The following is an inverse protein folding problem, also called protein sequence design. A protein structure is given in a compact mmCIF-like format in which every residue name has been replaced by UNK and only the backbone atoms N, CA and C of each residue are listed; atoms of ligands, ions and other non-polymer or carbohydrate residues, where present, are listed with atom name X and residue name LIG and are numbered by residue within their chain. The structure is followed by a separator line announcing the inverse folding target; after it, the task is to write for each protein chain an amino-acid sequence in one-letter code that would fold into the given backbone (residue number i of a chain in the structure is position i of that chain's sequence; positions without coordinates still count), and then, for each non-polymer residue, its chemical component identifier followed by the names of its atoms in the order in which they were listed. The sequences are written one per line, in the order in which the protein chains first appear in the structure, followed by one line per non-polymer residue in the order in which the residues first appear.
data_IF_112633525186
#
_entry.id   IF_112633525186
#
_cell.length_a   1.000
_cell.length_b   1.000
_cell.length_c   1.000
_cell.angle_alpha   90.00
_cell.angle_beta   90.00
_cell.angle_gamma   90.00
#
_symmetry.space_group_name_H-M   'P 1'
#
loop_
_entity.id
_entity.type
_entity.pdbx_description
1 polymer ?
#
# COMPACT_ATOMS: atom_id res chain seq x y z
N UNK A 1 65.33 -37.42 -23.34
CA UNK A 1 64.97 -37.44 -22.66
C UNK A 1 64.29 -36.33 -21.58
N UNK A 2 65.15 -34.85 -21.23
CA UNK A 2 64.37 -34.17 -20.38
C UNK A 2 63.34 -33.36 -21.02
N UNK A 3 62.70 -33.49 -22.15
CA UNK A 3 61.90 -33.10 -22.72
C UNK A 3 60.64 -34.36 -22.69
N UNK A 4 61.00 -35.33 -23.08
CA UNK A 4 59.75 -36.08 -22.77
C UNK A 4 59.65 -36.33 -20.75
N UNK A 5 60.20 -36.05 -20.01
CA UNK A 5 59.57 -35.75 -18.87
C UNK A 5 59.06 -34.73 -18.76
N UNK A 6 59.63 -33.35 -19.13
CA UNK A 6 58.38 -32.49 -18.86
C UNK A 6 57.28 -32.48 -19.86
N UNK A 7 57.10 -33.09 -21.22
CA UNK A 7 55.92 -33.34 -21.60
C UNK A 7 54.93 -34.00 -20.72
N UNK A 8 55.23 -35.50 -19.93
CA UNK A 8 54.90 -36.11 -19.86
C UNK A 8 54.49 -35.32 -17.94
N UNK A 9 55.35 -34.36 -17.07
CA UNK A 9 54.93 -33.94 -16.22
C UNK A 9 53.61 -33.05 -16.29
N UNK A 10 53.92 -32.00 -17.47
CA UNK A 10 52.90 -31.17 -18.03
C UNK A 10 51.18 -31.67 -18.28
N UNK A 11 51.32 -33.20 -19.44
CA UNK A 11 50.38 -33.73 -18.92
C UNK A 11 49.40 -34.13 -17.51
N UNK A 12 50.28 -34.62 -16.96
CA UNK A 12 50.26 -34.86 -15.49
C UNK A 12 48.97 -33.72 -14.52
N UNK A 13 50.11 -32.47 -14.90
CA UNK A 13 49.69 -31.48 -14.37
C UNK A 13 48.62 -30.60 -15.11
N UNK A 14 48.18 -31.24 -15.99
CA UNK A 14 47.27 -30.63 -16.83
C UNK A 14 45.50 -31.33 -16.37
N UNK A 15 45.90 -33.09 -16.13
CA UNK A 15 44.84 -33.81 -15.96
C UNK A 15 44.57 -33.57 -14.43
N UNK A 16 45.48 -33.50 -13.42
CA UNK A 16 45.40 -32.73 -12.20
C UNK A 16 44.26 -31.64 -12.17
N UNK A 17 44.43 -30.44 -12.67
CA UNK A 17 44.17 -29.15 -12.57
C UNK A 17 42.40 -29.47 -13.75
N UNK A 18 42.60 -30.36 -14.59
CA UNK A 18 41.14 -30.76 -14.95
C UNK A 18 40.21 -30.90 -14.10
N UNK A 19 40.81 -32.56 -13.35
CA UNK A 19 39.88 -33.08 -12.21
C UNK A 19 39.59 -32.24 -11.24
N UNK A 20 40.58 -31.36 -10.55
CA UNK A 20 40.05 -30.18 -9.81
C UNK A 20 38.99 -29.73 -10.12
N UNK A 21 39.28 -28.90 -11.73
CA UNK A 21 38.32 -28.19 -12.06
C UNK A 21 36.86 -29.00 -12.29
N UNK A 22 36.76 -29.94 -12.47
CA UNK A 22 35.38 -31.19 -12.51
C UNK A 22 34.80 -31.06 -11.08
N UNK A 23 35.59 -31.29 -10.40
CA UNK A 23 35.28 -31.87 -8.53
C UNK A 23 35.30 -30.09 -8.29
N UNK A 24 35.50 -29.40 -8.28
CA UNK A 24 34.99 -27.70 -8.31
C UNK A 24 33.83 -27.53 -8.38
N UNK A 25 33.75 -27.71 -10.19
CA UNK A 25 32.22 -27.60 -10.91
C UNK A 25 31.25 -28.29 -10.19
N UNK A 26 31.64 -29.89 -10.17
CA UNK A 26 30.58 -30.48 -9.54
C UNK A 26 30.19 -29.85 -7.80
N UNK A 27 31.20 -29.52 -7.11
CA UNK A 27 30.61 -29.28 -5.67
C UNK A 27 30.18 -27.30 -6.09
N UNK A 28 30.18 -26.81 -7.44
CA UNK A 28 29.72 -25.52 -7.43
C UNK A 28 28.24 -25.68 -8.19
N UNK A 29 28.06 -26.99 -9.06
CA UNK A 29 26.84 -27.63 -9.31
C UNK A 29 25.81 -28.25 -8.42
N UNK A 30 25.92 -28.15 -6.73
CA UNK A 30 24.93 -27.83 -6.40
C UNK A 30 24.13 -26.71 -5.93
N UNK A 31 22.53 -26.65 -6.52
CA UNK A 31 22.09 -25.53 -7.16
C UNK A 31 22.62 -24.67 -6.92
N UNK A 32 22.86 -24.01 -7.30
CA UNK A 32 23.22 -22.09 -7.46
C UNK A 32 22.06 -21.48 -7.27
N UNK A 33 21.17 -21.91 -7.31
CA UNK A 33 19.44 -21.00 -6.77
C UNK A 33 19.53 -21.09 -5.47
N UNK A 34 20.14 -21.98 -4.82
CA UNK A 34 19.76 -21.63 -3.21
C UNK A 34 20.71 -20.58 -2.46
N UNK A 35 21.78 -20.24 -3.14
CA UNK A 35 22.55 -19.69 -2.11
C UNK A 35 22.33 -17.93 -2.38
N UNK A 36 22.07 -17.34 -3.49
CA UNK A 36 21.44 -16.18 -3.52
C UNK A 36 20.24 -16.21 -2.35
N UNK A 37 19.56 -17.26 -2.46
CA UNK A 37 18.14 -17.04 -2.23
C UNK A 37 18.48 -16.97 -0.53
N UNK A 38 19.13 -17.63 0.11
CA UNK A 38 19.99 -17.71 1.29
C UNK A 38 20.28 -15.88 1.98
N UNK A 39 21.23 -15.31 1.17
CA UNK A 39 21.60 -13.99 1.89
C UNK A 39 20.19 -13.12 1.93
N UNK A 40 19.21 -13.31 1.31
CA UNK A 40 17.77 -12.66 1.30
C UNK A 40 16.73 -13.41 2.04
N UNK A 41 17.18 -14.30 2.52
CA UNK A 41 16.12 -15.07 3.59
C UNK A 41 17.03 -14.84 5.00
N UNK A 42 18.17 -14.74 4.98
CA UNK A 42 18.43 -14.40 6.39
C UNK A 42 17.74 -13.25 7.39
N UNK A 43 16.69 -12.54 6.50
CA UNK A 43 16.15 -11.22 7.49
C UNK A 43 15.09 -11.61 6.57
N UNK A 44 14.21 -12.66 6.70
CA UNK A 44 12.99 -12.66 6.44
C UNK A 44 12.54 -13.52 7.33
N UNK A 45 12.53 -12.93 8.95
CA UNK A 45 11.82 -13.27 9.87
C UNK A 45 10.78 -13.78 9.72
N UNK A 46 10.05 -14.92 10.18
CA UNK A 46 8.57 -15.57 9.72
C UNK A 46 7.68 -14.55 11.00
N UNK A 47 6.14 -14.04 10.45
CA UNK A 47 6.18 -12.75 11.00
C UNK A 47 5.68 -13.23 12.67
N UNK A 48 5.13 -14.65 12.27
CA UNK A 48 4.84 -15.50 13.74
C UNK A 48 5.69 -15.65 14.77
N UNK A 49 7.10 -15.30 14.40
CA UNK A 49 8.17 -15.69 15.25
C UNK A 49 8.63 -14.52 15.77
N UNK A 50 8.78 -13.45 15.48
CA UNK A 50 8.81 -11.59 15.90
C UNK A 50 7.85 -11.40 16.67
N UNK A 51 6.77 -11.55 16.39
CA UNK A 51 5.27 -11.28 16.88
C UNK A 51 5.45 -9.97 16.98
N UNK A 52 5.56 -9.21 15.35
CA UNK A 52 4.78 -7.96 15.27
C UNK A 52 3.60 -7.74 15.08
N UNK A 53 2.71 -8.25 16.45
CA UNK A 53 1.35 -8.25 16.78
C UNK A 53 1.52 -6.43 16.85
N UNK A 54 0.31 -6.43 16.91
CA UNK A 54 -0.16 -5.07 17.80
C UNK A 54 -0.05 -4.28 18.44
N UNK A 55 0.71 -5.26 19.69
CA UNK A 55 1.41 -4.90 20.71
C UNK A 55 2.39 -3.52 20.40
N UNK A 56 3.22 -3.37 19.76
CA UNK A 56 3.98 -2.60 19.49
C UNK A 56 3.54 -1.11 18.60
N UNK A 57 2.36 -0.94 18.61
CA UNK A 57 1.65 0.10 18.31
C UNK A 57 1.96 1.22 19.03
N UNK A 58 1.91 1.31 20.04
CA UNK A 58 2.13 2.45 21.75
C UNK A 58 3.73 3.00 21.29
N UNK A 59 4.72 2.52 20.87
CA UNK A 59 5.99 2.94 20.85
C UNK A 59 6.47 3.91 19.04
N UNK A 60 5.47 3.81 18.24
CA UNK A 60 5.52 4.26 17.29
C UNK A 60 4.55 5.99 17.02
N UNK A 61 4.85 6.67 17.35
CA UNK A 61 4.62 8.12 17.05
C UNK A 61 4.31 8.31 15.63
N UNK A 62 3.02 8.38 15.37
CA UNK A 62 2.81 8.31 13.92
C UNK A 62 2.73 10.33 13.87
N UNK A 63 2.36 10.41 14.50
CA UNK A 63 2.99 12.00 14.57
C UNK A 63 3.99 12.72 14.04
N UNK A 64 5.34 11.81 13.83
CA UNK A 64 6.48 12.04 13.28
C UNK A 64 6.06 12.26 11.44
N UNK A 65 5.12 11.19 10.70
CA UNK A 65 5.57 11.10 9.74
C UNK A 65 4.23 11.87 9.15
N UNK A 66 3.94 13.33 9.62
CA UNK A 66 3.02 13.96 9.43
C UNK A 66 3.82 15.26 8.90
N UNK A 67 2.95 15.79 7.94
CA UNK A 67 2.90 16.85 7.02
C UNK A 67 2.72 18.53 7.95
N UNK A 68 3.57 19.08 8.49
CA UNK A 68 3.61 20.04 9.48
C UNK A 68 2.55 21.07 9.15
N UNK A 69 2.19 21.58 7.82
CA UNK A 69 0.96 22.00 7.22
C UNK A 69 -0.58 22.00 7.82
N UNK A 70 -0.68 20.27 8.25
CA UNK A 70 -1.99 19.78 8.58
C UNK A 70 -2.84 21.02 9.52
N UNK A 71 -4.00 21.34 9.07
CA UNK A 71 -4.70 22.04 9.91
C UNK A 71 -5.63 21.81 10.88
N UNK A 72 -5.62 20.05 10.77
CA UNK A 72 -6.13 19.23 11.58
C UNK A 72 -4.83 18.23 12.84
N UNK A 73 -4.75 19.39 14.01
CA UNK A 73 -3.91 18.57 14.55
C UNK A 73 -4.06 17.66 15.08
N UNK A 74 -3.11 16.38 14.98
CA UNK A 74 -3.26 15.13 15.77
C UNK A 74 -4.18 14.66 16.85
N UNK A 75 -4.99 14.34 16.72
CA UNK A 75 -5.50 13.37 17.78
C UNK A 75 -4.96 12.33 18.05
N UNK A 76 -4.64 11.88 19.32
CA UNK A 76 -4.04 10.94 19.97
C UNK A 76 -4.95 9.69 19.86
N UNK A 77 -4.52 8.55 19.53
CA UNK A 77 -5.09 7.47 19.41
C UNK A 77 -5.78 6.99 20.55
N UNK A 78 -6.79 6.87 20.89
CA UNK A 78 -7.92 6.50 22.45
C UNK A 78 -8.19 5.32 22.19
N UNK A 79 -7.56 4.82 23.25
CA UNK A 79 -8.16 3.14 23.68
C UNK A 79 -9.89 3.63 24.02
N UNK A 80 -10.71 2.45 23.96
CA UNK A 80 -12.20 2.46 24.15
C UNK A 80 -11.90 1.46 24.88
N UNK A 81 -12.45 1.96 26.80
CA UNK A 81 -12.78 0.47 27.32
C UNK A 81 -14.06 -0.34 27.17
N UNK A 82 -14.07 -1.46 27.23
CA UNK A 82 -15.53 -1.93 26.76
C UNK A 82 -16.49 -1.07 27.95
N UNK A 83 -17.49 -0.55 27.43
CA UNK A 83 -19.22 -0.48 28.35
C UNK A 83 -19.78 -1.11 28.62
N UNK A 84 -19.25 -2.79 29.40
CA UNK A 84 -19.71 -3.61 30.49
C UNK A 84 -20.13 -2.73 31.22
N UNK A 85 -21.31 -2.06 31.40
CA UNK A 85 -22.54 -1.24 32.79
C UNK A 85 -22.13 -3.25 33.64
N UNK A 86 -20.75 -3.36 34.58
CA UNK A 86 -20.79 -3.85 34.92
C UNK A 86 -21.87 -3.96 36.48
N UNK A 87 -22.42 -4.83 36.85
CA UNK A 87 -23.12 -5.03 37.93
C UNK A 87 -21.93 -5.44 38.86
N UNK A 88 -22.12 -4.85 40.40
CA UNK A 88 -20.98 -4.81 41.24
C UNK A 88 -20.44 -6.28 41.29
N UNK A 89 -19.25 -6.44 41.05
CA UNK A 89 -18.50 -8.04 41.64
C UNK A 89 -18.84 -8.35 42.33
N UNK A 90 -19.90 -9.23 42.83
CA UNK A 90 -20.04 -9.83 43.72
C UNK A 90 -18.99 -10.03 44.72
N UNK A 91 -19.58 -9.05 45.53
CA UNK A 91 -18.19 -9.08 47.09
C UNK A 91 -17.51 -10.43 46.95
N UNK A 92 -16.42 -10.71 47.51
CA UNK A 92 -15.99 -12.34 48.47
C UNK A 92 -17.14 -12.95 48.79
N UNK A 93 -17.55 -13.71 48.93
CA UNK A 93 -18.20 -15.20 49.11
C UNK A 93 -17.39 -15.40 50.28
N UNK A 94 -17.90 -15.34 51.45
CA UNK A 94 -16.92 -15.86 52.78
C UNK A 94 -16.79 -17.25 52.29
N UNK A 95 -15.32 -17.73 51.71
CA UNK A 95 -14.86 -19.03 51.36
C UNK A 95 -15.12 -19.75 52.79
N UNK A 96 -16.15 -21.04 52.91
CA UNK A 96 -16.46 -21.86 54.12
C UNK A 96 -15.23 -22.54 54.42
N UNK A 97 -14.77 -22.56 55.56
CA UNK A 97 -14.04 -23.23 56.26
C UNK A 97 -13.85 -25.28 55.28
N UNK A 98 -13.32 -25.48 54.72
CA UNK A 98 -12.51 -26.77 54.11
C UNK A 98 -13.24 -26.59 52.90
N UNK A 99 -13.23 -25.89 51.69
CA UNK A 99 -12.82 -26.09 50.29
C UNK A 99 -11.50 -26.49 49.84
N UNK A 100 -11.65 -26.89 48.63
CA UNK A 100 -10.45 -27.88 48.29
C UNK A 100 -9.98 -26.42 47.34
N UNK A 101 -8.65 -26.07 48.17
CA UNK A 101 -7.96 -24.86 47.42
C UNK A 101 -7.66 -25.17 45.76
N UNK A 102 -6.77 -26.06 45.64
CA UNK A 102 -7.09 -26.71 44.07
C UNK A 102 -7.83 -26.24 43.06
N UNK A 103 -9.42 -26.58 43.71
CA UNK A 103 -10.23 -26.12 43.01
C UNK A 103 -10.80 -24.59 42.98
N UNK A 104 -10.79 -24.29 44.24
CA UNK A 104 -10.75 -22.65 44.28
C UNK A 104 -10.29 -22.37 43.21
N UNK A 105 -9.09 -22.40 43.27
CA UNK A 105 -7.95 -21.52 42.39
C UNK A 105 -8.01 -21.95 40.88
N UNK A 106 -8.21 -23.10 40.59
CA UNK A 106 -8.77 -23.57 39.01
C UNK A 106 -10.07 -23.02 38.50
N UNK A 107 -10.92 -22.61 39.35
CA UNK A 107 -12.26 -21.34 39.43
C UNK A 107 -11.88 -20.23 39.06
N UNK A 108 -11.02 -19.57 40.17
CA UNK A 108 -10.82 -18.60 40.10
C UNK A 108 -9.58 -18.11 38.51
N UNK A 109 -9.14 -18.68 38.08
CA UNK A 109 -7.81 -18.94 36.95
C UNK A 109 -8.77 -18.63 35.86
N UNK A 110 -10.01 -19.73 35.73
CA UNK A 110 -10.26 -19.92 34.56
C UNK A 110 -11.28 -18.46 34.30
N UNK A 111 -11.96 -18.18 35.82
CA UNK A 111 -12.82 -16.35 35.77
C UNK A 111 -11.56 -15.44 35.43
N UNK A 112 -10.51 -15.45 35.56
CA UNK A 112 -9.81 -14.36 35.19
C UNK A 112 -9.17 -14.63 33.74
N UNK A 113 -9.12 -15.81 33.24
CA UNK A 113 -8.30 -15.56 31.72
C UNK A 113 -9.52 -15.45 30.87
N UNK A 114 -10.46 -15.21 31.22
CA UNK A 114 -11.51 -15.46 30.65
C UNK A 114 -12.51 -13.79 31.07
N UNK A 115 -12.26 -13.05 31.34
CA UNK A 115 -11.86 -11.66 31.32
C UNK A 115 -12.20 -10.91 30.25
N UNK A 116 -13.46 -10.73 29.41
CA UNK A 116 -13.25 -9.63 28.49
C UNK A 116 -12.93 -8.13 28.99
N UNK A 117 -12.48 -7.85 29.95
CA UNK A 117 -11.87 -6.29 30.34
C UNK A 117 -10.62 -6.09 30.36
N UNK A 118 -10.24 -7.54 30.21
CA UNK A 118 -8.56 -7.56 30.18
C UNK A 118 -8.23 -6.83 28.80
N UNK A 119 -6.97 -6.22 28.67
CA UNK A 119 -6.26 -5.70 27.75
C UNK A 119 -6.03 -7.02 26.87
N UNK A 120 -5.68 -6.61 25.19
CA UNK A 120 -6.17 -5.08 24.83
C UNK A 120 -7.37 -4.37 24.70
N UNK A 121 -6.85 -3.22 24.38
CA UNK A 121 -8.44 -2.78 24.33
C UNK A 121 -8.46 -2.28 22.98
N UNK A 122 -9.61 -2.03 22.31
CA UNK A 122 -10.18 -1.44 21.11
C UNK A 122 -9.82 0.11 21.03
N UNK A 123 -8.85 0.49 20.05
CA UNK A 123 -8.93 2.04 19.74
C UNK A 123 -9.26 2.77 18.54
N UNK A 124 -9.36 3.83 18.82
CA UNK A 124 -10.04 4.73 17.43
C UNK A 124 -8.85 5.29 17.05
N UNK A 125 -8.55 5.87 15.90
CA UNK A 125 -7.83 6.88 15.14
C UNK A 125 -9.06 7.42 14.55
N UNK A 126 -9.11 8.87 14.86
CA UNK A 126 -9.39 10.10 14.35
C UNK A 126 -8.74 10.29 12.67
N UNK A 127 -9.18 10.29 11.74
CA UNK A 127 -8.22 10.65 10.12
C UNK A 127 -9.53 11.64 10.18
N UNK A 128 -9.09 12.92 9.30
CA UNK A 128 -9.43 13.92 9.28
C UNK A 128 -8.85 14.99 8.24
N UNK A 129 -8.01 14.19 7.42
CA UNK A 129 -7.01 15.53 6.14
C UNK A 129 -7.96 15.36 5.22
N UNK A 130 -8.03 16.43 5.00
CA UNK A 130 -9.53 17.46 3.77
C UNK A 130 -8.45 17.43 2.35
N UNK A 131 -6.86 17.69 2.43
CA UNK A 131 -5.80 18.27 1.38
C UNK A 131 -5.84 19.82 1.59
N UNK A 132 -5.16 20.24 0.62
CA UNK A 132 -4.66 21.47 -0.01
C UNK A 132 -5.51 22.58 -0.50
N UNK A 133 -6.77 22.04 -1.24
CA UNK A 133 -7.63 22.95 -1.92
C UNK A 133 -7.12 23.01 -2.71
N UNK A 134 -6.08 21.82 -3.69
CA UNK A 134 -5.52 22.03 -5.16
C UNK A 134 -6.38 22.44 -5.44
N UNK A 135 -6.11 23.59 -6.94
CA UNK A 135 -7.07 23.89 -8.01
C UNK A 135 -7.19 23.15 -8.94
N UNK A 136 -8.39 22.46 -9.37
CA UNK A 136 -8.34 21.35 -10.41
C UNK A 136 -8.00 21.99 -11.86
N UNK A 137 -6.66 21.56 -12.32
CA UNK A 137 -5.95 22.01 -13.51
C UNK A 137 -6.71 22.01 -14.85
N UNK A 138 -6.23 23.08 -15.48
CA UNK A 138 -7.09 23.50 -16.53
C UNK A 138 -8.12 23.08 -17.23
N UNK A 139 -9.92 22.66 -16.66
CA UNK A 139 -10.11 21.77 -17.64
C UNK A 139 -10.25 21.88 -19.41
N UNK A 140 -10.53 20.93 -19.86
CA UNK A 140 -10.91 21.13 -21.40
C UNK A 140 -11.97 21.82 -21.98
N UNK A 141 -11.91 22.52 -22.61
CA UNK A 141 -12.85 22.99 -22.87
C UNK A 141 -14.04 22.19 -23.46
N UNK A 142 -15.37 22.20 -23.27
CA UNK A 142 -16.01 21.32 -24.50
C UNK A 142 -15.92 22.46 -25.90
N UNK A 143 -15.35 22.29 -26.39
CA UNK A 143 -15.20 22.91 -27.54
C UNK A 143 -15.97 21.95 -28.97
N UNK A 144 -17.41 22.23 -29.01
CA UNK A 144 -18.20 22.28 -29.60
C UNK A 144 -17.79 22.18 -31.42
N UNK A 145 -16.87 21.53 -31.71
CA UNK A 145 -16.46 21.33 -33.30
C UNK A 145 -17.26 22.07 -33.80
N UNK A 146 -17.22 23.31 -33.38
CA UNK A 146 -18.44 24.20 -34.65
C UNK A 146 -17.31 24.22 -35.79
N UNK A 147 -17.29 22.82 -36.79
CA UNK A 147 -17.08 22.31 -38.01
C UNK A 147 -17.30 24.63 -39.01
N UNK A 148 -16.31 24.78 -39.44
CA UNK A 148 -16.62 26.11 -40.44
C UNK A 148 -17.84 25.67 -41.56
N UNK A 149 -18.56 25.07 -41.43
CA UNK A 149 -19.41 24.34 -42.12
C UNK A 149 -20.80 25.50 -41.84
N UNK A 150 -21.78 26.59 -41.93
CA UNK A 150 -21.63 26.96 -42.77
C UNK A 150 -21.62 28.65 -42.95
N UNK A 151 -21.01 29.20 -43.37
CA UNK A 151 -21.26 30.78 -43.34
C UNK A 151 -22.58 31.05 -44.50
N UNK A 152 -23.38 30.09 -44.94
CA UNK A 152 -24.25 30.00 -45.41
C UNK A 152 -25.42 31.00 -44.95
N UNK A 153 -26.27 31.95 -45.15
CA UNK A 153 -26.64 33.10 -44.76
C UNK A 153 -28.04 33.06 -45.22
N UNK A 154 -28.48 32.27 -46.38
CA UNK A 154 -29.41 31.99 -47.36
C UNK A 154 -30.87 32.27 -46.68
N UNK A 155 -31.01 31.55 -45.47
CA UNK A 155 -32.42 31.53 -44.88
C UNK A 155 -32.88 32.52 -44.26
N UNK A 156 -31.76 33.92 -44.13
CA UNK A 156 -32.17 35.12 -43.60
C UNK A 156 -33.21 36.03 -44.55
N UNK A 157 -33.07 35.21 -45.92
CA UNK A 157 -34.29 35.99 -46.80
C UNK A 157 -35.90 35.74 -46.87
N UNK A 158 -35.52 34.48 -46.45
CA UNK A 158 -36.98 33.65 -45.91
C UNK A 158 -37.91 34.36 -44.60
N UNK A 159 -37.02 34.99 -43.75
CA UNK A 159 -37.35 35.30 -42.64
C UNK A 159 -38.47 36.51 -42.22
N UNK A 160 -38.48 37.04 -43.36
CA UNK A 160 -39.55 38.09 -43.26
C UNK A 160 -38.68 39.96 -43.52
N UNK A 161 -39.15 40.88 -43.67
CA UNK A 161 -39.31 42.34 -43.92
C UNK A 161 -38.46 42.90 -42.80
N UNK A 162 -38.09 42.35 -41.66
CA UNK A 162 -36.97 42.85 -40.29
C UNK A 162 -35.65 42.27 -40.89
N UNK A 163 -35.73 41.44 -41.49
CA UNK A 163 -34.55 40.36 -41.54
C UNK A 163 -33.70 41.25 -42.76
N UNK A 164 -34.92 41.50 -43.84
CA UNK A 164 -34.04 42.10 -45.55
C UNK A 164 -32.46 42.87 -45.23
N UNK A 165 -32.66 43.65 -44.70
CA UNK A 165 -31.37 44.30 -44.45
C UNK A 165 -29.99 43.40 -43.67
N UNK A 166 -30.41 42.55 -43.11
CA UNK A 166 -29.45 41.33 -42.93
C UNK A 166 -29.12 40.41 -43.83
N UNK A 167 -30.23 39.69 -44.54
CA UNK A 167 -30.11 38.97 -45.59
C UNK A 167 -29.27 39.72 -46.88
N UNK A 168 -29.55 41.11 -47.11
CA UNK A 168 -28.89 41.92 -48.18
C UNK A 168 -27.42 42.00 -48.32
N UNK A 169 -26.91 41.92 -46.44
CA UNK A 169 -25.97 41.93 -46.13
C UNK A 169 -24.55 40.99 -46.29
N UNK A 170 -25.28 39.45 -46.25
CA UNK A 170 -24.81 38.75 -46.11
C UNK A 170 -24.93 37.66 -47.63
N UNK A 171 -25.60 38.15 -48.40
CA UNK A 171 -26.22 36.83 -49.11
C UNK A 171 -24.93 37.66 -50.61
N UNK A 172 -23.89 38.13 -49.69
CA UNK A 172 -22.84 39.17 -50.65
C UNK A 172 -21.80 37.94 -51.08
N UNK A 173 -21.72 36.81 -50.93
CA UNK A 173 -20.46 36.01 -51.11
C UNK A 173 -20.46 34.97 -52.03
N UNK A 174 -21.71 34.83 -53.23
CA UNK A 174 -21.41 34.61 -54.76
C UNK A 174 -20.91 35.43 -55.73
N UNK A 175 -20.58 36.59 -55.84
CA UNK A 175 -20.62 37.32 -56.74
C UNK A 175 -19.28 37.48 -57.31
N UNK A 176 -18.27 37.36 -56.71
CA UNK A 176 -16.72 37.50 -56.73
C UNK A 176 -15.80 35.74 -57.73
N UNK A 177 -16.20 35.15 -57.88
CA UNK A 177 -15.94 33.93 -58.49
C UNK A 177 -15.61 33.59 -59.73
N UNK A 178 -16.41 34.27 -60.66
CA UNK A 178 -16.24 34.56 -62.45
C UNK A 178 -15.27 36.19 -62.22
N UNK A 179 -14.01 36.11 -62.52
CA UNK A 179 -13.23 36.75 -63.79
C UNK A 179 -12.22 36.15 -63.50
#
# INVERSE_FOLDING_TARGET
MGALIAILACIILLLVIVVLFVTLRRHKNEPLIIKDDEDVRENIIRYDDEGGGEEDTEAFDIATLQNPDGINGFLPRKDIKPDLQFMPRQGLAPVPNGVDVDEFINVRLHEADNDPTAPPYDSIQIYGYEGRGSVAGSLSSLESTTSDSDQNFDYLSDWGPRFKRLGELYSVGESDKET
#
